data_IF_657535178978
#
_entry.id   IF_657535178978
#
_cell.length_a   1.000
_cell.length_b   1.000
_cell.length_c   1.000
_cell.angle_alpha   90.00
_cell.angle_beta   90.00
_cell.angle_gamma   90.00
#
_symmetry.space_group_name_H-M   'P 1'
#
loop_
_entity.id
_entity.type
_entity.pdbx_description
1 polymer ?
#
# COMPACT_ATOMS: atom_id res chain seq x y z
N UNK A 1 -19.19 15.62 9.34
CA UNK A 1 -18.05 15.81 9.14
C UNK A 1 -17.80 14.78 7.67
N UNK A 2 -17.35 15.92 6.79
CA UNK A 2 -17.11 15.01 5.25
C UNK A 2 -16.18 14.16 5.47
N UNK A 3 -16.24 13.28 4.58
CA UNK A 3 -15.23 12.00 4.54
C UNK A 3 -14.50 11.97 3.43
N UNK A 4 -13.62 13.11 3.24
CA UNK A 4 -12.84 14.00 2.13
C UNK A 4 -11.81 13.12 0.83
N UNK A 5 -11.70 11.86 1.90
CA UNK A 5 -11.23 10.87 1.17
C UNK A 5 -12.14 10.13 0.16
N UNK A 6 -13.87 9.80 0.93
CA UNK A 6 -14.51 9.29 -0.07
C UNK A 6 -15.47 10.53 -1.18
N UNK A 7 -15.26 11.52 -0.90
CA UNK A 7 -15.71 12.23 -1.97
C UNK A 7 -14.54 12.83 -2.75
N UNK A 8 -13.32 12.66 -3.05
CA UNK A 8 -12.13 12.23 -3.68
C UNK A 8 -12.14 10.82 -4.89
N UNK A 9 -12.64 10.22 -3.81
CA UNK A 9 -12.88 9.05 -4.76
C UNK A 9 -14.16 9.45 -5.87
N UNK A 10 -15.36 9.72 -5.37
CA UNK A 10 -16.30 10.19 -6.22
C UNK A 10 -16.08 11.36 -6.98
N UNK A 11 -15.51 12.17 -7.02
CA UNK A 11 -14.73 13.27 -7.88
C UNK A 11 -13.87 12.87 -8.69
N UNK A 12 -13.03 11.88 -8.67
CA UNK A 12 -12.09 11.08 -9.16
C UNK A 12 -13.26 10.30 -10.45
N UNK A 13 -13.75 9.62 -9.98
CA UNK A 13 -15.25 8.54 -10.65
C UNK A 13 -15.58 8.76 -12.34
N UNK A 14 -15.63 9.94 -11.78
CA UNK A 14 -16.71 11.36 -12.58
C UNK A 14 -15.65 12.04 -13.53
N UNK A 15 -14.61 12.30 -13.13
CA UNK A 15 -13.50 12.89 -13.88
C UNK A 15 -12.58 12.17 -14.19
N UNK A 16 -12.77 11.01 -14.60
CA UNK A 16 -11.69 10.27 -15.27
C UNK A 16 -10.74 10.86 -16.65
N UNK A 17 -11.22 11.63 -16.95
CA UNK A 17 -10.36 12.65 -18.01
C UNK A 17 -9.02 13.78 -17.52
N UNK A 18 -9.05 13.92 -16.56
CA UNK A 18 -8.43 14.57 -15.93
C UNK A 18 -7.00 14.06 -15.73
N UNK A 19 -5.86 14.27 -16.03
CA UNK A 19 -4.70 13.36 -15.95
C UNK A 19 -4.19 12.71 -14.82
N UNK A 20 -4.53 13.64 -13.44
CA UNK A 20 -4.05 13.28 -11.74
C UNK A 20 -5.16 12.34 -11.77
N UNK A 21 -6.45 11.96 -12.60
CA UNK A 21 -7.69 11.20 -11.67
C UNK A 21 -7.72 9.96 -12.02
N UNK A 22 -6.53 9.85 -13.16
CA UNK A 22 -6.47 8.54 -13.90
C UNK A 22 -5.59 7.32 -12.85
N UNK A 23 -6.50 6.39 -13.21
CA UNK A 23 -5.70 4.93 -12.34
C UNK A 23 -5.00 3.87 -12.65
N UNK A 24 -4.08 3.59 -12.19
CA UNK A 24 -3.11 2.43 -11.90
C UNK A 24 -4.35 0.78 -12.15
N UNK A 25 -3.65 -0.02 -12.34
CA UNK A 25 -4.08 -1.28 -12.61
C UNK A 25 -4.16 -1.58 -10.94
N UNK A 26 -4.15 -1.10 -9.83
CA UNK A 26 -4.55 -1.30 -8.60
C UNK A 26 -5.50 0.17 -8.09
N UNK A 27 -6.05 0.72 -9.06
CA UNK A 27 -6.72 1.89 -8.85
C UNK A 27 -6.73 3.02 -8.53
N UNK A 28 -5.13 3.41 -8.30
CA UNK A 28 -4.70 4.74 -7.75
C UNK A 28 -4.20 5.59 -8.36
N UNK A 29 -4.70 7.08 -8.10
CA UNK A 29 -4.40 7.81 -8.60
C UNK A 29 -3.54 9.15 -8.48
N UNK A 30 -2.93 10.11 -8.78
CA UNK A 30 -2.21 11.10 -7.93
C UNK A 30 -3.15 11.80 -7.05
N UNK A 31 -3.86 11.97 -7.66
CA UNK A 31 -5.16 12.76 -6.55
C UNK A 31 -5.86 12.00 -5.15
N UNK A 32 -5.92 10.72 -5.53
CA UNK A 32 -5.82 9.88 -4.31
C UNK A 32 -5.05 10.05 -3.47
N UNK A 33 -3.88 9.94 -3.71
CA UNK A 33 -2.68 10.09 -3.22
C UNK A 33 -1.77 11.08 -2.33
N UNK A 34 -2.55 12.03 -3.09
CA UNK A 34 -2.66 13.48 -2.61
C UNK A 34 -3.66 13.73 -1.33
N UNK A 35 -4.76 13.05 -1.62
CA UNK A 35 -5.55 12.58 -0.33
C UNK A 35 -5.04 12.10 0.89
N UNK A 36 -4.78 11.39 0.39
CA UNK A 36 -4.08 10.25 1.66
C UNK A 36 -2.90 10.75 2.10
N UNK A 37 -1.77 11.83 2.03
CA UNK A 37 -1.06 12.43 2.31
C UNK A 37 -1.84 13.48 3.20
N UNK A 38 -2.67 14.32 2.30
CA UNK A 38 -3.32 15.34 3.22
C UNK A 38 -4.11 14.69 4.96
N UNK A 39 -4.55 13.36 4.94
CA UNK A 39 -5.35 12.70 5.70
C UNK A 39 -3.79 12.20 6.69
N UNK A 40 -2.71 11.60 6.09
CA UNK A 40 -1.62 11.13 6.81
C UNK A 40 -1.24 12.78 8.65
N UNK A 41 -0.94 13.61 7.52
CA UNK A 41 -0.61 15.06 7.96
C UNK A 41 -1.84 15.57 9.03
N UNK A 42 -2.93 15.21 8.75
CA UNK A 42 -3.94 16.10 9.26
C UNK A 42 -3.86 17.22 8.92
N UNK A 43 -4.02 17.60 7.38
CA UNK A 43 -4.26 18.98 6.69
C UNK A 43 -5.71 19.14 6.61
N UNK A 44 -6.17 20.15 7.36
CA UNK A 44 -7.16 20.76 7.59
C UNK A 44 -8.13 21.04 6.27
N UNK A 45 -8.95 21.03 6.25
CA UNK A 45 -9.89 20.19 5.11
C UNK A 45 -10.05 21.76 4.25
N UNK A 46 -10.03 22.45 4.98
CA UNK A 46 -9.87 23.94 4.34
C UNK A 46 -8.79 24.43 3.69
N UNK A 47 -7.33 23.69 3.58
CA UNK A 47 -6.40 23.79 3.35
C UNK A 47 -6.23 22.86 2.25
N UNK A 48 -7.18 21.99 1.89
CA UNK A 48 -6.82 20.87 0.74
C UNK A 48 -6.32 21.49 -0.72
N UNK A 49 -6.99 22.58 -1.02
CA UNK A 49 -6.53 23.12 -2.40
C UNK A 49 -5.17 24.33 -2.08
N UNK A 50 -4.90 24.40 -1.15
CA UNK A 50 -4.01 25.48 -0.71
C UNK A 50 -2.60 24.14 -0.66
N UNK A 51 -2.48 22.80 -0.02
CA UNK A 51 -1.34 22.19 0.11
C UNK A 51 -0.98 21.60 -0.50
N UNK A 52 -0.82 21.42 -2.35
CA UNK A 52 -1.13 20.45 -3.17
C UNK A 52 0.58 20.81 -3.44
N UNK A 53 1.51 22.68 -3.51
CA UNK A 53 2.85 22.19 -3.11
C UNK A 53 3.52 21.93 -2.08
N UNK A 54 3.25 21.96 -0.83
CA UNK A 54 3.84 20.99 0.38
C UNK A 54 4.12 19.29 -0.20
N UNK A 55 2.76 19.16 -0.56
CA UNK A 55 2.67 17.48 -0.52
C UNK A 55 3.52 17.29 -1.76
N UNK A 56 3.86 18.03 -2.84
CA UNK A 56 5.21 17.35 -3.81
C UNK A 56 6.65 18.02 -3.30
N UNK A 57 6.40 19.40 -2.22
CA UNK A 57 7.65 19.49 -1.65
C UNK A 57 8.13 18.36 -0.76
N UNK A 58 7.25 17.77 -0.15
CA UNK A 58 7.13 16.85 1.06
C UNK A 58 7.54 15.63 0.44
N UNK A 59 6.91 15.21 -0.84
CA UNK A 59 7.20 13.47 -1.11
C UNK A 59 8.11 13.42 -2.34
N UNK A 60 8.37 14.08 -2.94
CA UNK A 60 9.15 14.19 -4.01
C UNK A 60 10.85 14.30 -3.69
N UNK A 61 11.79 13.46 -3.30
CA UNK A 61 13.15 13.64 -2.95
C UNK A 61 14.03 14.75 -4.14
N UNK A 62 14.77 15.97 -3.13
CA UNK A 62 15.85 16.76 -4.40
C UNK A 62 15.55 18.15 -3.42
N UNK A 63 16.03 18.56 -3.91
CA UNK A 63 16.53 20.34 -3.39
C UNK A 63 15.20 21.38 -3.60
N UNK A 64 15.25 22.44 -3.82
CA UNK A 64 14.21 23.44 -4.55
C UNK A 64 12.87 23.24 -4.10
N UNK A 65 11.90 23.70 -4.78
CA UNK A 65 10.55 24.24 -4.60
C UNK A 65 9.82 22.85 -5.37
N UNK A 66 8.62 22.99 -5.55
CA UNK A 66 7.63 21.86 -5.86
C UNK A 66 7.84 21.31 -7.57
N UNK A 67 8.11 22.61 -8.03
CA UNK A 67 8.06 22.13 -9.44
C UNK A 67 9.24 22.16 -10.00
N UNK A 68 10.29 22.65 -9.00
CA UNK A 68 11.86 21.92 -9.14
C UNK A 68 12.53 20.29 -8.80
N UNK A 69 11.43 19.87 -7.79
CA UNK A 69 11.29 18.30 -8.04
C UNK A 69 11.05 17.78 -8.65
N UNK A 70 9.64 18.31 -9.26
CA UNK A 70 8.73 17.60 -10.36
C UNK A 70 10.06 17.60 -11.68
N UNK A 71 10.45 18.60 -12.07
CA UNK A 71 11.20 18.06 -12.90
C UNK A 71 12.34 17.40 -12.82
N UNK A 72 12.96 17.05 -12.05
CA UNK A 72 14.02 15.97 -11.81
C UNK A 72 13.12 14.70 -12.22
N UNK A 73 12.14 14.79 -12.69
CA UNK A 73 11.47 13.21 -12.69
C UNK A 73 12.10 12.86 -13.92
N UNK A 74 12.41 11.50 -13.91
CA UNK A 74 13.25 11.24 -15.49
C UNK A 74 11.66 11.15 -16.55
N UNK A 75 10.94 10.55 -15.85
CA UNK A 75 9.79 10.07 -16.85
C UNK A 75 8.99 11.38 -17.14
N UNK A 76 8.77 11.70 -18.58
CA UNK A 76 8.38 12.68 -19.54
C UNK A 76 6.85 12.55 -19.03
N UNK A 77 5.87 11.46 -18.82
CA UNK A 77 4.45 11.49 -18.59
C UNK A 77 4.06 11.68 -17.19
N UNK A 78 4.88 11.22 -16.43
CA UNK A 78 4.57 11.67 -14.61
C UNK A 78 4.99 13.47 -14.66
N UNK A 79 6.15 13.99 -15.39
CA UNK A 79 6.45 15.10 -15.21
C UNK A 79 5.12 16.11 -15.30
N UNK A 80 4.38 15.77 -16.52
CA UNK A 80 3.05 16.53 -17.17
C UNK A 80 1.94 16.75 -16.29
N UNK A 81 1.78 15.16 -15.53
CA UNK A 81 0.69 14.67 -14.91
C UNK A 81 0.93 15.42 -13.50
N UNK A 82 2.03 15.90 -13.02
CA UNK A 82 2.38 16.05 -11.73
C UNK A 82 2.19 17.55 -12.02
N UNK A 83 2.82 18.39 -12.92
CA UNK A 83 2.57 19.63 -13.15
C UNK A 83 1.64 20.32 -13.61
N UNK A 84 0.65 19.24 -14.19
CA UNK A 84 -1.33 19.83 -14.34
C UNK A 84 -2.02 19.76 -13.01
N UNK A 85 -1.67 18.86 -12.10
CA UNK A 85 -1.85 18.79 -10.63
C UNK A 85 -1.73 19.79 -9.68
N UNK A 86 -0.08 20.10 -10.10
CA UNK A 86 -0.11 21.37 -8.88
C UNK A 86 -0.23 22.76 -9.53
N UNK A 87 -0.49 22.88 -10.91
CA UNK A 87 -1.18 24.29 -11.00
C UNK A 87 -2.79 24.54 -11.54
N UNK A 88 -3.67 22.54 -10.88
CA UNK A 88 -4.80 22.65 -11.13
C UNK A 88 -5.84 23.64 -10.38
N UNK A 89 -6.22 24.61 -11.14
CA UNK A 89 -7.58 25.32 -10.84
C UNK A 89 -8.84 25.29 -10.58
N UNK A 90 -8.96 23.54 -10.41
CA UNK A 90 -9.95 23.01 -9.22
C UNK A 90 -10.05 23.52 -8.13
N UNK A 91 -11.33 23.78 -7.33
CA UNK A 91 -11.98 23.91 -6.35
C UNK A 91 -12.26 23.04 -5.79
N UNK A 92 -11.20 22.52 -5.25
CA UNK A 92 -11.63 20.69 -4.95
C UNK A 92 -12.74 20.85 -3.67
N UNK A 93 -12.78 21.61 -2.64
CA UNK A 93 -13.74 21.49 -1.53
C UNK A 93 -14.85 21.75 -2.16
N UNK A 94 -15.03 22.69 -3.09
CA UNK A 94 -16.46 23.51 -3.72
C UNK A 94 -16.92 22.18 -4.78
N UNK A 95 -16.26 21.49 -5.34
CA UNK A 95 -16.29 20.58 -6.25
C UNK A 95 -16.90 19.31 -5.21
N UNK A 96 -16.40 19.45 -4.12
CA UNK A 96 -17.13 18.21 -3.55
C UNK A 96 -17.85 18.16 -2.54
N UNK A 97 -18.19 19.27 -2.25
CA UNK A 97 -19.68 19.78 -1.59
C UNK A 97 -20.89 19.14 -2.65
N UNK A 98 -20.43 18.99 -4.18
CA UNK A 98 -22.09 18.55 -4.94
C UNK A 98 -22.15 17.14 -4.65
N UNK A 99 -20.76 16.18 -4.08
CA UNK A 99 -21.17 15.17 -3.85
C UNK A 99 -22.28 14.69 -2.34
N UNK A 100 -23.11 13.92 -2.67
CA UNK A 100 -23.77 13.44 -1.65
C UNK A 100 -23.17 11.99 -0.92
N UNK A 101 -22.46 11.82 -0.09
CA UNK A 101 -22.20 10.60 0.33
C UNK A 101 -23.28 9.90 1.18
N UNK A 102 -24.58 10.17 1.46
CA UNK A 102 -25.42 9.84 2.67
C UNK A 102 -26.04 8.63 2.57
N UNK A 103 -24.79 7.87 1.86
CA UNK A 103 -25.38 6.09 2.49
C UNK A 103 -25.08 6.28 3.86
N UNK A 104 -26.30 6.01 4.64
CA UNK A 104 -26.21 5.18 5.96
C UNK A 104 -25.13 4.61 6.19
N UNK A 105 -24.23 5.20 7.07
CA UNK A 105 -22.71 4.62 7.33
C UNK A 105 -23.18 4.18 8.56
N UNK A 106 -22.86 2.52 8.26
CA UNK A 106 -23.17 1.39 9.30
C UNK A 106 -22.07 1.56 10.03
N UNK A 107 -22.17 2.37 11.27
CA UNK A 107 -21.36 2.52 12.36
C UNK A 107 -20.81 1.36 13.17
N UNK A 108 -21.04 0.39 13.19
CA UNK A 108 -20.99 -0.58 13.94
C UNK A 108 -20.15 -1.70 13.25
N UNK A 109 -20.46 -1.74 11.29
CA UNK A 109 -19.69 -2.06 10.42
C UNK A 109 -18.59 -1.41 10.11
N UNK A 110 -18.54 -0.59 10.61
CA UNK A 110 -17.20 0.80 10.18
C UNK A 110 -16.23 0.43 10.95
N UNK A 111 -16.68 0.00 12.79
CA UNK A 111 -16.03 0.02 13.51
C UNK A 111 -15.51 -1.60 13.70
N UNK A 112 -16.64 -2.43 13.33
CA UNK A 112 -15.79 -4.23 13.48
C UNK A 112 -14.67 -3.92 12.04
N UNK A 113 -14.68 -3.52 11.13
CA UNK A 113 -13.78 -3.29 9.73
C UNK A 113 -12.47 -2.73 10.36
N UNK A 114 -12.44 -1.61 11.28
CA UNK A 114 -11.83 -0.86 11.85
C UNK A 114 -10.66 -1.77 12.56
N UNK A 115 -11.69 -2.38 14.01
CA UNK A 115 -11.24 -3.53 14.07
C UNK A 115 -10.33 -4.65 14.04
N UNK A 116 -11.01 -5.02 12.80
CA UNK A 116 -9.96 -5.68 11.88
C UNK A 116 -8.54 -5.65 11.11
N UNK A 117 -8.78 -4.53 10.49
CA UNK A 117 -8.22 -4.04 9.73
C UNK A 117 -6.64 -3.70 10.32
N UNK A 118 -7.11 -2.96 11.27
CA UNK A 118 -5.86 -3.03 12.62
C UNK A 118 -5.00 -4.14 13.35
N UNK A 119 -5.33 -5.32 12.98
CA UNK A 119 -5.15 -6.27 13.52
C UNK A 119 -3.63 -6.65 12.49
N UNK A 120 -2.79 -7.00 12.77
CA UNK A 120 -1.42 -7.20 12.07
C UNK A 120 -1.59 -8.52 11.14
N UNK A 121 -2.19 -9.50 11.60
CA UNK A 121 -2.70 -10.62 10.90
C UNK A 121 -3.25 -10.16 9.64
N UNK A 122 -4.39 -9.61 9.59
CA UNK A 122 -4.62 -9.20 8.29
C UNK A 122 -4.16 -8.37 7.74
N UNK A 123 -3.64 -7.30 8.30
CA UNK A 123 -2.70 -6.23 7.56
C UNK A 123 -1.95 -6.76 6.25
N UNK A 124 -1.29 -8.17 7.62
CA UNK A 124 -0.01 -8.70 6.68
C UNK A 124 -0.46 -9.55 5.38
N UNK A 125 -1.89 -10.02 5.81
CA UNK A 125 -2.98 -11.43 5.01
C UNK A 125 -2.87 -10.39 3.48
N UNK A 126 -3.62 -8.73 3.85
CA UNK A 126 -3.95 -8.21 2.43
C UNK A 126 -3.10 -7.74 1.46
N UNK A 127 -2.33 -7.15 2.43
CA UNK A 127 -1.02 -5.94 1.59
C UNK A 127 -0.02 -7.03 1.37
N UNK A 128 0.51 -7.88 2.31
CA UNK A 128 1.92 -8.77 1.97
C UNK A 128 2.77 -8.01 2.17
N UNK A 129 2.77 -6.86 3.33
CA UNK A 129 3.66 -5.83 3.25
C UNK A 129 3.77 -5.91 4.86
N UNK A 130 5.32 -5.87 5.48
CA UNK A 130 5.54 -5.65 6.92
C UNK A 130 5.65 -4.25 6.39
N UNK A 131 5.35 -3.48 7.78
CA UNK A 131 5.48 -2.19 8.25
C UNK A 131 6.12 -2.22 9.70
N UNK A 132 7.55 -1.39 9.38
CA UNK A 132 8.03 -1.25 10.35
C UNK A 132 7.17 -0.73 11.72
N UNK A 133 7.02 -1.17 13.33
CA UNK A 133 6.33 -0.97 14.23
C UNK A 133 6.57 0.76 14.80
N UNK A 134 7.74 1.59 14.20
CA UNK A 134 7.54 2.82 14.23
C UNK A 134 7.29 3.73 13.35
N UNK A 135 6.63 3.25 12.10
CA UNK A 135 5.94 3.62 11.11
C UNK A 135 4.11 4.11 11.24
N UNK A 136 4.04 5.51 11.25
CA UNK A 136 2.82 5.32 11.55
C UNK A 136 2.12 5.01 10.77
N UNK A 137 0.44 4.21 10.96
CA UNK A 137 -0.47 3.99 10.18
C UNK A 137 -2.09 4.91 10.41
N UNK A 138 -2.23 5.53 9.23
CA UNK A 138 -3.62 5.28 9.76
C UNK A 138 -4.50 5.03 8.37
N UNK A 139 -5.61 4.56 9.37
CA UNK A 139 -6.70 3.82 8.50
C UNK A 139 -8.12 4.26 8.44
N UNK A 140 -8.59 4.09 7.02
CA UNK A 140 -9.64 4.17 6.75
C UNK A 140 -10.79 3.55 6.29
N UNK A 141 -11.73 3.80 6.19
CA UNK A 141 -12.67 2.61 6.32
C UNK A 141 -13.95 3.42 5.57
N UNK A 142 -13.78 3.05 3.58
CA UNK A 142 -14.43 4.08 2.84
C UNK A 142 -15.98 3.67 2.51
N UNK A 143 -17.21 3.87 2.40
CA UNK A 143 -18.49 3.60 2.17
C UNK A 143 -18.41 3.86 0.78
N UNK A 144 -17.87 4.44 -0.33
CA UNK A 144 -17.90 4.72 -1.58
C UNK A 144 -16.67 3.22 -2.31
N UNK A 145 -15.85 3.24 -2.11
CA UNK A 145 -14.73 2.36 -2.53
C UNK A 145 -14.88 0.96 -2.09
N UNK A 146 -14.80 0.13 -2.68
CA UNK A 146 -14.87 -1.24 -2.28
C UNK A 146 -13.75 -2.21 -2.05
N UNK A 147 -12.73 -1.56 -2.71
CA UNK A 147 -11.07 -1.64 -2.64
C UNK A 147 -10.47 -1.89 -1.54
N UNK A 148 -9.66 -2.38 -1.41
CA UNK A 148 -8.55 -1.74 -0.63
C UNK A 148 -7.28 -0.73 -0.87
N UNK A 149 -7.06 0.04 -0.98
CA UNK A 149 -6.02 1.10 -1.06
C UNK A 149 -4.80 1.07 0.11
N UNK A 150 -3.61 1.21 -0.53
CA UNK A 150 -2.17 1.64 0.44
C UNK A 150 -1.67 2.98 -0.07
N UNK A 151 -1.33 3.44 0.34
CA UNK A 151 -0.60 4.54 -0.03
C UNK A 151 1.09 5.22 1.19
N UNK A 152 2.03 4.42 0.92
CA UNK A 152 3.58 4.76 1.46
C UNK A 152 4.35 5.98 1.38
N UNK A 153 4.36 6.89 2.03
CA UNK A 153 5.27 8.03 2.24
C UNK A 153 5.79 7.77 3.45
N UNK A 154 7.45 7.72 2.92
CA UNK A 154 8.56 7.66 3.39
C UNK A 154 8.58 7.75 4.91
N UNK A 155 8.57 8.97 4.69
CA UNK A 155 9.00 9.92 6.04
C UNK A 155 7.61 10.38 7.08
N UNK A 156 6.30 9.64 6.40
CA UNK A 156 5.72 10.35 6.92
C UNK A 156 4.55 8.97 7.51
N UNK A 157 4.59 8.01 7.08
CA UNK A 157 3.53 6.95 7.01
C UNK A 157 2.94 6.63 6.09
N UNK A 158 2.12 5.36 6.34
CA UNK A 158 1.53 4.35 5.49
C UNK A 158 0.01 5.05 5.50
N UNK A 159 -1.34 5.19 4.57
CA UNK A 159 -2.43 5.81 4.89
C UNK A 159 -2.84 4.52 3.94
N UNK A 160 -4.02 3.66 5.02
CA UNK A 160 -4.98 2.74 4.13
C UNK A 160 -5.90 2.74 4.21
N UNK A 161 -6.80 2.51 2.75
CA UNK A 161 -8.29 2.60 3.05
C UNK A 161 -8.93 1.41 2.56
N UNK A 162 -10.31 0.90 3.25
CA UNK A 162 -10.51 -0.41 2.72
C UNK A 162 -11.89 -0.43 2.98
N UNK A 163 -12.46 -1.10 1.58
CA UNK A 163 -14.33 -0.76 1.54
C UNK A 163 -15.13 -1.26 3.09
N UNK A 164 -16.18 -0.76 3.39
CA UNK A 164 -16.75 -1.11 4.66
C UNK A 164 -17.14 -2.23 3.98
N UNK A 165 -17.62 -2.89 2.81
CA UNK A 165 -17.68 -4.12 2.42
C UNK A 165 -17.00 -4.90 2.44
N UNK A 166 -15.78 -4.85 2.11
CA UNK A 166 -14.47 -5.46 1.65
C UNK A 166 -14.41 -6.62 3.03
N UNK A 167 -14.35 -7.86 2.46
CA UNK A 167 -14.44 -9.16 3.38
C UNK A 167 -12.84 -9.32 3.61
N UNK A 168 -13.04 -8.59 5.09
CA UNK A 168 -11.32 -9.06 6.05
C UNK A 168 -11.35 -9.96 6.46
N UNK A 169 -12.73 -10.43 6.91
CA UNK A 169 -12.65 -11.73 7.35
C UNK A 169 -12.66 -13.07 6.69
N UNK A 170 -11.84 -13.10 6.37
CA UNK A 170 -11.23 -14.41 5.72
C UNK A 170 -11.12 -15.70 6.43
N UNK A 171 -12.19 -16.03 7.32
CA UNK A 171 -11.73 -17.63 7.56
C UNK A 171 -11.87 -18.24 5.96
N UNK A 172 -11.02 -18.32 5.47
CA UNK A 172 -10.83 -19.85 4.76
C UNK A 172 -8.97 -20.24 5.34
N UNK A 173 -9.15 -21.57 5.85
CA UNK A 173 -8.40 -22.24 5.52
C UNK A 173 -8.28 -22.39 4.33
N UNK A 174 -6.61 -22.39 4.06
CA UNK A 174 -6.05 -22.71 2.55
C UNK A 174 -6.43 -23.56 1.79
N UNK A 175 -7.24 -23.15 0.98
CA UNK A 175 -7.38 -24.65 0.01
C UNK A 175 -6.31 -25.65 -0.25
N UNK A 176 -6.64 -26.62 -0.35
CA UNK A 176 -5.62 -28.02 -0.99
C UNK A 176 -4.93 -27.16 -2.22
N UNK A 177 -5.06 -26.55 -3.15
CA UNK A 177 -4.76 -25.69 -4.14
C UNK A 177 -3.74 -24.44 -3.92
N UNK A 178 -3.94 -24.37 -2.64
CA UNK A 178 -2.31 -23.01 -1.85
C UNK A 178 -1.82 -23.84 -1.19
N UNK A 179 -2.49 -24.93 -0.43
CA UNK A 179 -1.56 -25.82 0.02
C UNK A 179 0.05 -26.66 -0.92
N UNK A 180 -0.22 -26.69 -2.43
CA UNK A 180 0.01 -27.17 -3.01
C UNK A 180 1.27 -25.87 -3.44
N UNK A 181 0.68 -24.70 -3.66
CA UNK A 181 1.11 -23.71 -4.48
C UNK A 181 2.36 -23.33 -3.57
N UNK A 182 2.44 -23.14 -2.38
CA UNK A 182 3.20 -22.90 -1.12
C UNK A 182 4.49 -23.98 -1.08
N UNK A 183 4.13 -25.36 -1.08
CA UNK A 183 4.83 -26.74 -0.99
C UNK A 183 6.03 -26.63 -2.53
N UNK A 184 5.43 -26.65 -3.33
CA UNK A 184 5.96 -25.65 -4.56
C UNK A 184 6.99 -24.93 -4.69
N UNK A 185 6.55 -23.77 -3.67
CA UNK A 185 7.70 -22.51 -3.69
C UNK A 185 8.67 -22.87 -2.85
N UNK A 186 8.64 -23.86 -1.50
CA UNK A 186 9.42 -24.06 -1.18
C UNK A 186 10.23 -25.31 -1.23
N UNK A 187 9.90 -26.21 -2.12
CA UNK A 187 10.44 -27.34 -2.97
C UNK A 187 11.48 -27.13 -4.39
N UNK A 188 12.24 -26.15 -3.77
CA UNK A 188 13.48 -25.60 -4.44
C UNK A 188 14.54 -24.88 -3.22
N UNK A 189 16.02 -25.43 -3.66
CA UNK A 189 16.84 -25.27 -2.64
C UNK A 189 17.36 -23.58 -2.80
N UNK A 190 17.22 -22.69 -4.35
CA UNK A 190 17.59 -21.08 -4.10
C UNK A 190 16.07 -21.02 -2.96
N UNK A 191 14.71 -20.89 -3.13
CA UNK A 191 14.02 -20.17 -2.83
C UNK A 191 14.14 -20.73 -0.92
N UNK A 192 14.15 -22.05 -0.92
CA UNK A 192 15.22 -22.42 1.08
C UNK A 192 15.91 -21.64 1.32
N UNK A 193 16.98 -21.61 0.96
CA UNK A 193 18.35 -20.52 0.83
C UNK A 193 18.08 -18.91 1.39
N UNK A 194 16.58 -18.73 0.52
CA UNK A 194 16.40 -16.98 0.73
C UNK A 194 15.61 -17.17 1.67
N UNK A 195 14.46 -17.80 1.69
CA UNK A 195 14.17 -17.86 2.93
C UNK A 195 14.75 -18.22 4.73
N UNK A 196 15.88 -18.65 4.42
CA UNK A 196 16.49 -18.83 6.04
C UNK A 196 17.79 -17.86 5.68
N UNK A 197 18.15 -16.69 4.84
CA UNK A 197 18.78 -15.58 5.00
C UNK A 197 17.37 -14.93 5.74
N UNK A 198 16.12 -14.29 5.10
CA UNK A 198 15.42 -13.74 5.36
C UNK A 198 14.49 -13.98 6.77
N UNK A 199 15.15 -15.19 7.42
CA UNK A 199 14.47 -15.64 9.04
C UNK A 199 15.41 -15.36 9.71
N UNK A 200 16.70 -14.46 9.32
CA UNK A 200 17.67 -13.91 10.32
C UNK A 200 17.67 -12.21 9.93
N UNK A 201 17.00 -11.58 9.35
CA UNK A 201 16.85 -10.17 8.94
C UNK A 201 16.25 -9.64 7.81
N UNK A 202 15.65 -8.76 7.57
CA UNK A 202 15.55 -7.97 6.16
C UNK A 202 16.75 -7.88 5.28
N UNK A 203 16.57 -8.11 3.84
CA UNK A 203 17.58 -7.57 3.09
C UNK A 203 17.17 -7.49 1.93
N UNK A 204 17.95 -6.81 1.10
CA UNK A 204 17.43 -6.32 -0.55
C UNK A 204 17.87 -7.58 -1.50
N UNK A 205 17.54 -7.26 -2.48
CA UNK A 205 17.65 -8.18 -3.80
C UNK A 205 19.10 -8.55 -4.12
N UNK A 206 19.72 -6.86 -4.04
CA UNK A 206 21.35 -7.49 -4.23
C UNK A 206 22.07 -8.26 -3.08
N UNK A 207 21.69 -7.52 -1.80
CA UNK A 207 22.35 -8.66 -0.46
C UNK A 207 21.81 -9.83 -0.56
N UNK A 208 20.71 -10.20 -1.34
CA UNK A 208 19.81 -11.40 -1.38
C UNK A 208 21.05 -12.60 -2.20
N UNK A 209 21.52 -11.95 -3.61
CA UNK A 209 22.26 -12.48 -4.77
C UNK A 209 23.44 -12.78 -4.45
N UNK A 210 24.03 -11.88 -3.26
CA UNK A 210 25.28 -11.97 -3.01
C UNK A 210 25.61 -13.02 -1.81
N UNK A 211 24.38 -13.63 -0.95
CA UNK A 211 24.47 -14.18 0.13
C UNK A 211 23.90 -15.58 -0.42
N UNK A 212 22.99 -15.89 -1.17
CA UNK A 212 22.73 -17.04 -1.78
C UNK A 212 23.65 -17.65 -3.02
N UNK A 213 24.32 -16.80 -3.74
CA UNK A 213 25.09 -16.84 -5.11
C UNK A 213 24.78 -17.09 -6.17
N UNK A 214 23.45 -16.41 -6.45
CA UNK A 214 22.51 -16.71 -7.72
C UNK A 214 22.15 -14.90 -8.40
N UNK A 215 22.10 -15.06 -10.04
CA UNK A 215 21.82 -13.62 -10.38
C UNK A 215 20.99 -12.86 -9.24
N UNK A 216 20.89 -11.81 -9.73
CA UNK A 216 19.97 -10.83 -9.07
C UNK A 216 18.35 -10.54 -9.71
N UNK A 217 18.84 -11.27 -11.43
CA UNK A 217 17.46 -11.48 -11.86
C UNK A 217 16.66 -12.87 -11.58
N UNK A 218 17.63 -13.62 -10.76
CA UNK A 218 17.17 -14.85 -10.77
C UNK A 218 16.21 -14.88 -8.98
N UNK A 219 16.83 -14.06 -7.91
CA UNK A 219 16.59 -13.84 -6.98
C UNK A 219 15.33 -13.05 -7.00
N UNK A 220 15.09 -12.04 -7.88
CA UNK A 220 13.84 -11.15 -8.15
C UNK A 220 12.73 -12.39 -8.78
N UNK A 221 12.75 -12.97 -9.64
CA UNK A 221 11.87 -14.35 -9.77
C UNK A 221 11.74 -15.21 -8.64
N UNK A 222 12.33 -15.89 -7.97
CA UNK A 222 12.31 -16.41 -6.64
C UNK A 222 11.54 -15.59 -5.72
N UNK A 223 11.72 -13.77 -5.38
CA UNK A 223 11.09 -13.45 -4.45
C UNK A 223 9.59 -12.50 -5.16
N UNK A 224 9.81 -13.32 -5.76
CA UNK A 224 7.91 -12.70 -6.50
C UNK A 224 7.22 -13.71 -6.14
N UNK A 225 7.82 -15.24 -6.69
CA UNK A 225 7.06 -15.98 -6.02
C UNK A 225 6.59 -16.48 -4.96
N UNK A 226 7.53 -16.24 -3.51
CA UNK A 226 7.33 -16.35 -2.29
C UNK A 226 6.98 -15.19 -1.61
N UNK A 227 6.54 -14.18 -2.92
CA UNK A 227 5.51 -13.06 -2.32
C UNK A 227 3.86 -13.20 -2.63
N UNK A 228 4.48 -14.42 -3.89
CA UNK A 228 2.77 -14.68 -4.34
C UNK A 228 2.41 -15.97 -3.23
N UNK A 229 3.29 -16.43 -2.78
CA UNK A 229 2.51 -17.42 -1.65
C UNK A 229 2.84 -16.86 -0.36
N UNK A 230 3.14 -15.62 -0.17
CA UNK A 230 2.66 -14.46 1.27
C UNK A 230 3.85 -15.42 2.26
N UNK A 231 4.94 -16.34 2.01
CA UNK A 231 5.97 -16.51 2.34
C UNK A 231 7.15 -15.07 2.82
N UNK A 232 7.60 -14.53 2.04
CA UNK A 232 8.15 -13.15 2.18
C UNK A 232 6.98 -12.27 2.03
N UNK A 233 7.30 -11.16 3.15
CA UNK A 233 6.63 -9.82 2.54
C UNK A 233 7.76 -8.51 2.59
N UNK A 234 6.95 -7.72 1.74
CA UNK A 234 8.13 -6.38 1.62
C UNK A 234 8.00 -5.65 2.62
N UNK A 235 9.38 -5.36 3.02
CA UNK A 235 9.27 -4.03 4.43
C UNK A 235 9.55 -2.97 4.08
N UNK A 236 8.71 -2.18 4.45
CA UNK A 236 8.50 -0.63 4.43
C UNK A 236 8.81 0.22 6.16
N UNK A 237 9.69 1.08 6.04
CA UNK A 237 9.55 1.87 7.21
C UNK A 237 11.36 2.03 7.57
N UNK A 238 12.05 1.28 7.41
CA UNK A 238 13.27 1.62 7.86
C UNK A 238 14.25 2.79 7.01
N UNK A 239 14.08 3.68 7.20
CA UNK A 239 14.86 5.26 7.01
C UNK A 239 16.07 5.33 6.31
N UNK A 240 17.06 3.41 6.93
CA UNK A 240 18.33 3.99 6.66
C UNK A 240 18.66 3.46 5.57
N UNK A 241 17.63 2.79 4.92
CA UNK A 241 18.10 1.78 3.48
C UNK A 241 17.98 2.58 2.13
N UNK A 242 19.11 2.13 1.39
CA UNK A 242 18.47 2.54 0.09
C UNK A 242 18.11 1.14 -0.47
N UNK A 243 16.59 1.45 -1.34
CA UNK A 243 15.93 -0.14 -1.94
C UNK A 243 14.86 -0.59 -0.97
N UNK A 244 14.22 -1.15 -1.79
CA UNK A 244 13.31 -2.35 -1.34
C UNK A 244 14.05 -3.78 0.03
N UNK A 245 13.21 -3.80 0.51
CA UNK A 245 13.99 -4.64 1.34
C UNK A 245 12.76 -5.93 1.90
N UNK A 246 12.95 -6.95 1.72
CA UNK A 246 11.97 -8.22 1.80
C UNK A 246 12.71 -9.16 3.15
N UNK A 247 11.50 -9.96 3.80
CA UNK A 247 11.45 -10.39 5.16
C UNK A 247 10.61 -11.31 5.41
N UNK A 248 10.96 -12.62 5.94
CA UNK A 248 10.31 -13.37 6.31
C UNK A 248 8.81 -13.37 6.74
N UNK A 249 7.60 -13.74 6.46
CA UNK A 249 6.22 -13.33 6.99
C UNK A 249 6.50 -14.15 7.80
N UNK A 250 7.07 -14.17 9.33
CA UNK A 250 7.21 -15.30 10.14
C UNK A 250 5.86 -15.19 10.88
N UNK A 251 4.92 -14.57 10.84
CA UNK A 251 3.68 -15.47 11.53
C UNK A 251 2.50 -15.94 10.80
N UNK A 252 2.39 -15.23 9.21
CA UNK A 252 1.65 -16.02 8.17
C UNK A 252 2.69 -17.41 8.00
N UNK A 253 4.34 -17.85 8.00
CA UNK A 253 4.20 -19.16 7.77
C UNK A 253 3.90 -19.95 8.99
N UNK A 254 4.22 -19.52 10.24
CA UNK A 254 4.14 -20.54 11.10
C UNK A 254 2.29 -20.97 11.16
N UNK A 255 1.31 -19.56 11.21
CA UNK A 255 -0.05 -19.83 11.00
C UNK A 255 -0.44 -20.83 10.11
N UNK A 256 0.59 -20.97 9.06
CA UNK A 256 0.34 -22.04 8.04
C UNK A 256 0.55 -22.92 7.91
N UNK A 257 1.73 -23.33 8.90
CA UNK A 257 2.46 -24.77 9.24
C UNK A 257 1.42 -25.44 9.89
N UNK A 258 0.91 -24.52 11.12
CA UNK A 258 -0.24 -24.90 12.54
C UNK A 258 -1.08 -25.29 11.37
N UNK A 259 -1.88 -24.95 10.52
CA UNK A 259 -2.98 -24.68 9.84
C UNK A 259 -2.65 -26.56 9.33
N UNK A 260 -1.55 -26.79 8.23
CA UNK A 260 -1.33 -27.87 7.41
C UNK A 260 -1.39 -28.81 8.81
N UNK A 261 -0.22 -29.09 10.04
CA UNK A 261 -0.31 -29.95 10.94
C UNK A 261 -1.44 -30.60 11.22
N UNK A 262 -2.62 -29.24 12.11
CA UNK A 262 -4.18 -29.99 12.28
C UNK A 262 -4.68 -30.75 10.94
N UNK A 263 -4.70 -30.41 9.81
CA UNK A 263 -5.48 -30.97 8.89
C UNK A 263 -5.12 -32.55 8.42
N UNK A 264 -3.88 -33.13 8.87
CA UNK A 264 -3.18 -34.06 8.95
C UNK A 264 -2.83 -35.01 9.93
N UNK A 265 -3.49 -34.18 11.22
CA UNK A 265 -3.08 -34.70 12.70
C UNK A 265 -4.53 -35.50 12.95
#
# INVERSE_FOLDING_TARGET
MFDVYDLCVKFIEENRQLPYCKTDDMGNSLLLKYCSWCILKNVPNDCFNTSIENFFKETIEGKGDALTKILSDKNSENKKIQIEFLYSKIDYINEFKKYDINTPVDEQKRKKQLELITQPLILNRIINVSIAKTTPIKYHISSTDKNIRMFYFKNFGVFISVGIDFDLAIDEKHTFKEYIEVFKALSDESRLKIVMELSKKSLTPVQLSDKVNITLSTINHHIKKLCECRIVSMKLGDKIQKGIQYNLNTEYFINFLKEVINEIS
#
